data_IF_452820859596
#
_entry.id   IF_452820859596
#
_cell.length_a   1.000
_cell.length_b   1.000
_cell.length_c   1.000
_cell.angle_alpha   90.00
_cell.angle_beta   90.00
_cell.angle_gamma   90.00
#
_symmetry.space_group_name_H-M   'P 1'
#
loop_
_entity.id
_entity.type
_entity.pdbx_description
1 polymer ?
#
# COMPACT_ATOMS: atom_id res chain seq x y z
N UNK A 1 19.31 26.85 34.91
CA UNK A 1 19.78 25.96 33.40
C UNK A 1 18.89 26.47 32.73
N UNK A 2 19.32 26.68 31.43
CA UNK A 2 18.51 26.94 30.45
C UNK A 2 17.82 25.80 29.80
N UNK A 3 16.70 26.14 29.36
CA UNK A 3 15.24 25.11 29.06
C UNK A 3 16.22 24.56 27.77
N UNK A 4 15.46 23.32 27.34
CA UNK A 4 16.71 22.45 26.21
C UNK A 4 15.53 23.73 25.29
N UNK A 5 15.63 24.25 23.63
CA UNK A 5 15.16 24.90 22.92
C UNK A 5 14.62 23.59 22.58
N UNK A 6 13.32 23.31 22.30
CA UNK A 6 12.23 22.65 21.67
C UNK A 6 12.87 22.82 20.46
N UNK A 7 13.56 21.78 19.58
CA UNK A 7 14.04 22.10 18.10
C UNK A 7 12.56 22.95 17.15
N UNK A 8 12.54 23.64 16.49
CA UNK A 8 11.65 24.57 15.62
C UNK A 8 11.74 23.29 14.40
N UNK A 9 10.60 22.13 14.52
CA UNK A 9 9.53 21.52 13.59
C UNK A 9 8.63 22.51 13.50
N UNK A 10 9.15 23.84 13.06
CA UNK A 10 9.48 24.52 11.43
C UNK A 10 8.36 24.16 10.83
N UNK A 11 7.98 25.68 10.46
CA UNK A 11 6.55 25.74 9.72
C UNK A 11 7.11 25.65 8.29
N UNK A 12 7.99 25.58 7.94
CA UNK A 12 8.90 25.18 6.75
C UNK A 12 8.56 23.74 6.49
N UNK A 13 9.23 23.01 7.51
CA UNK A 13 8.85 21.55 7.07
C UNK A 13 7.31 21.34 7.04
N UNK A 14 6.24 21.92 7.51
CA UNK A 14 5.20 21.92 7.30
C UNK A 14 4.45 22.19 6.17
N UNK A 15 5.07 23.53 5.92
CA UNK A 15 4.83 23.56 3.84
C UNK A 15 5.25 22.77 3.60
N UNK A 16 6.61 21.88 3.16
CA UNK A 16 6.95 21.15 2.22
C UNK A 16 6.16 19.91 2.55
N UNK A 17 5.82 19.75 3.56
CA UNK A 17 5.01 18.22 3.70
C UNK A 17 3.98 18.67 3.18
N UNK A 18 3.56 19.60 3.01
CA UNK A 18 2.14 19.74 2.72
C UNK A 18 2.11 19.93 1.11
N UNK A 19 3.18 20.69 0.53
CA UNK A 19 3.45 20.75 -1.11
C UNK A 19 3.96 19.31 -1.58
N UNK A 20 4.80 18.32 -0.79
CA UNK A 20 4.79 17.04 -1.14
C UNK A 20 3.97 16.49 -0.91
N UNK A 21 2.78 16.20 -0.20
CA UNK A 21 1.41 15.89 -0.65
C UNK A 21 0.80 16.00 -1.55
N UNK A 22 0.70 17.45 -1.70
CA UNK A 22 0.20 18.13 -3.08
C UNK A 22 0.75 17.58 -4.45
N UNK A 23 1.90 17.01 -4.25
CA UNK A 23 2.74 16.85 -5.49
C UNK A 23 2.61 15.21 -6.03
N UNK A 24 2.42 14.80 -4.66
CA UNK A 24 2.25 12.89 -4.90
C UNK A 24 0.98 12.36 -5.78
N UNK A 25 1.25 11.53 -6.03
CA UNK A 25 0.75 10.76 -6.74
C UNK A 25 -0.94 10.41 -6.44
N UNK A 26 -1.75 10.73 -6.91
CA UNK A 26 -3.38 10.35 -6.80
C UNK A 26 -3.45 9.30 -5.54
N UNK A 27 -2.54 8.43 -6.26
CA UNK A 27 -2.97 6.94 -4.97
C UNK A 27 -2.34 7.24 -3.81
N UNK A 28 -1.25 7.88 -3.41
CA UNK A 28 -1.11 8.09 -2.03
C UNK A 28 -1.74 8.97 -1.59
N UNK A 29 -2.16 10.37 -2.32
CA UNK A 29 -3.41 11.29 -2.05
C UNK A 29 -4.26 10.81 -1.40
N UNK A 30 -5.17 10.01 -2.21
CA UNK A 30 -6.19 9.50 -1.99
C UNK A 30 -5.75 8.43 -0.83
N UNK A 31 -5.23 7.66 0.48
CA UNK A 31 -5.15 6.87 0.96
C UNK A 31 -5.84 6.86 2.07
N UNK A 32 -6.64 5.78 2.12
CA UNK A 32 -8.32 5.66 3.42
C UNK A 32 -7.54 6.14 4.65
N UNK A 33 -8.17 7.10 5.60
CA UNK A 33 -7.69 7.46 6.77
C UNK A 33 -8.77 6.97 7.81
N UNK A 34 -10.13 6.51 7.11
CA UNK A 34 -11.01 5.93 8.36
C UNK A 34 -11.80 4.62 7.80
N UNK A 35 -12.47 4.03 8.23
CA UNK A 35 -12.99 2.79 7.48
C UNK A 35 -14.08 2.69 6.67
N UNK A 36 -14.72 3.86 6.59
CA UNK A 36 -16.00 4.22 5.23
C UNK A 36 -15.66 4.27 4.30
N UNK A 37 -14.06 4.73 4.07
CA UNK A 37 -12.89 5.23 2.86
C UNK A 37 -12.03 3.59 2.61
N UNK A 38 -11.68 2.85 3.41
CA UNK A 38 -11.67 1.17 3.16
C UNK A 38 -12.41 0.32 2.37
N UNK A 39 -11.99 0.27 0.56
CA UNK A 39 -13.01 -0.65 -0.19
C UNK A 39 -12.03 -2.38 0.01
N UNK A 40 -13.27 -2.71 -0.16
CA UNK A 40 -12.78 -4.80 -0.49
C UNK A 40 -12.83 -4.93 1.09
N UNK A 41 -11.96 -6.46 1.40
CA UNK A 41 -11.81 -6.94 2.33
C UNK A 41 -12.58 -7.10 3.09
N UNK A 42 -13.96 -7.30 2.74
CA UNK A 42 -15.27 -7.41 3.79
C UNK A 42 -14.95 -8.67 4.79
N UNK A 43 -14.17 -9.89 4.63
CA UNK A 43 -14.46 -10.90 5.10
C UNK A 43 -13.71 -10.88 5.93
N UNK A 44 -12.28 -10.44 5.69
CA UNK A 44 -11.26 -10.18 7.18
C UNK A 44 -11.12 -8.77 7.85
N UNK A 45 -11.76 -7.48 7.13
CA UNK A 45 -11.69 -6.48 8.22
C UNK A 45 -13.22 -5.84 7.96
N UNK A 46 -14.24 -6.54 7.51
CA UNK A 46 -15.77 -5.62 7.43
C UNK A 46 -16.18 -5.80 9.16
N UNK A 47 -17.01 -4.98 9.37
CA UNK A 47 -17.64 -4.73 10.50
C UNK A 47 -18.29 -6.57 11.32
N UNK A 48 -17.58 -6.65 12.76
CA UNK A 48 -18.15 -7.56 13.24
C UNK A 48 -16.95 -9.05 13.25
N UNK A 49 -16.38 -8.82 11.97
CA UNK A 49 -14.65 -9.71 12.36
C UNK A 49 -13.86 -9.41 13.31
N UNK A 50 -13.52 -10.53 13.82
CA UNK A 50 -12.59 -10.90 14.85
C UNK A 50 -11.44 -9.70 14.31
N UNK A 51 -11.11 -9.85 13.62
CA UNK A 51 -9.89 -8.73 13.07
C UNK A 51 -10.15 -7.32 13.50
N UNK A 52 -11.27 -6.68 12.62
CA UNK A 52 -11.66 -5.76 13.00
C UNK A 52 -12.19 -5.17 14.28
N UNK A 53 -12.56 -6.05 15.32
CA UNK A 53 -12.65 -5.80 16.79
C UNK A 53 -11.57 -5.44 17.56
N UNK A 54 -10.29 -6.19 17.16
CA UNK A 54 -9.56 -5.98 17.90
C UNK A 54 -8.42 -4.81 17.37
N UNK A 55 -8.91 -4.39 16.28
CA UNK A 55 -8.25 -2.91 16.00
C UNK A 55 -8.96 -1.97 16.44
N UNK A 56 -10.54 -2.25 16.34
CA UNK A 56 -11.15 -1.15 17.07
C UNK A 56 -10.84 -1.23 18.90
N UNK A 57 -10.49 -2.37 19.66
CA UNK A 57 -9.95 -2.23 20.94
C UNK A 57 -8.21 -1.61 21.11
N UNK A 58 -7.67 -1.40 20.05
CA UNK A 58 -6.42 -1.46 20.36
C UNK A 58 -5.64 -2.14 20.69
N UNK A 59 -5.97 -3.49 20.30
CA UNK A 59 -5.48 -4.88 20.80
C UNK A 59 -5.24 -5.51 19.34
N UNK A 60 -4.48 -4.79 18.55
CA UNK A 60 -3.58 -5.54 16.78
C UNK A 60 -2.34 -6.79 17.65
N UNK A 61 -2.81 -7.72 16.89
CA UNK A 61 -1.87 -8.66 17.22
C UNK A 61 -0.64 -8.34 15.98
N UNK A 62 0.69 -8.64 16.11
CA UNK A 62 1.31 -9.11 14.74
C UNK A 62 0.95 -9.87 13.54
N UNK A 63 0.97 -9.21 12.37
CA UNK A 63 0.13 -9.64 11.12
C UNK A 63 1.05 -9.74 10.17
N UNK A 64 0.73 -10.66 8.91
CA UNK A 64 1.38 -10.70 7.74
C UNK A 64 0.70 -10.60 6.84
N UNK A 65 0.91 -9.45 5.99
CA UNK A 65 -0.65 -9.18 4.64
C UNK A 65 -0.21 -9.87 3.62
N UNK A 66 -0.68 -11.07 2.80
CA UNK A 66 -0.25 -12.03 1.92
C UNK A 66 -1.27 -11.75 0.86
N UNK A 67 -1.32 -11.17 -0.35
CA UNK A 67 -1.40 -10.55 -1.54
C UNK A 67 -1.27 -9.54 -2.69
N UNK A 68 -1.96 -9.73 -3.81
CA UNK A 68 -1.22 -9.04 -4.91
C UNK A 68 -0.79 -7.89 -4.92
N UNK A 69 -0.02 -7.01 -5.62
CA UNK A 69 -0.18 -5.58 -5.85
C UNK A 69 -1.53 -4.92 -5.58
N UNK A 70 -1.27 -3.66 -5.59
CA UNK A 70 -2.27 -2.93 -5.35
C UNK A 70 -3.48 -3.05 -4.36
N UNK A 71 -3.48 -4.20 -3.86
CA UNK A 71 -4.98 -4.74 -3.30
C UNK A 71 -4.98 -4.27 -1.55
N UNK A 72 -3.92 -3.20 -1.36
CA UNK A 72 -4.13 -2.08 -0.30
C UNK A 72 -3.43 -2.36 1.18
N UNK A 73 -2.91 -3.72 1.34
CA UNK A 73 -2.07 -3.97 2.26
C UNK A 73 -1.11 -2.67 2.99
N UNK A 74 -0.05 -2.09 2.11
CA UNK A 74 0.54 -0.60 3.08
C UNK A 74 -0.92 0.14 3.40
N UNK A 75 -1.77 0.41 2.98
CA UNK A 75 -2.79 1.08 3.23
C UNK A 75 -3.45 0.68 4.72
N UNK A 76 -3.92 -0.65 4.55
CA UNK A 76 -4.89 -0.74 5.62
C UNK A 76 -3.28 -0.74 6.75
N UNK A 77 -2.48 -1.38 6.81
CA UNK A 77 -0.92 -1.33 7.92
C UNK A 77 -1.16 0.53 7.98
N UNK A 78 -1.32 1.11 7.40
CA UNK A 78 -1.20 2.69 8.22
C UNK A 78 -2.95 2.87 8.63
N UNK A 79 -4.05 2.49 8.05
CA UNK A 79 -4.94 2.90 8.71
C UNK A 79 -5.33 2.64 10.39
N UNK A 80 -5.06 0.62 10.32
CA UNK A 80 -4.31 0.35 11.59
C UNK A 80 -3.45 0.86 12.53
N UNK A 81 -2.59 1.45 12.21
CA UNK A 81 -1.94 2.55 13.24
C UNK A 81 -2.99 4.03 13.55
N UNK A 82 -3.21 4.29 12.28
CA UNK A 82 -4.12 5.45 12.60
C UNK A 82 -5.07 4.90 14.02
N UNK A 83 -5.84 3.73 13.73
CA UNK A 83 -7.33 3.79 14.67
C UNK A 83 -6.48 3.16 16.13
N UNK A 84 -5.34 2.20 15.80
CA UNK A 84 -4.49 2.21 17.05
C UNK A 84 -4.03 3.03 17.91
N UNK A 85 -3.80 4.07 17.46
CA UNK A 85 -2.95 5.75 17.47
C UNK A 85 -1.54 5.30 18.25
N UNK A 86 -1.10 3.88 17.26
CA UNK A 86 0.40 3.63 17.27
C UNK A 86 1.04 4.45 16.54
N UNK A 87 2.36 4.70 17.01
CA UNK A 87 3.77 4.99 15.81
C UNK A 87 3.41 4.35 14.77
N UNK A 88 3.73 5.19 13.32
CA UNK A 88 4.22 3.92 12.34
C UNK A 88 4.98 4.25 11.91
N UNK A 89 6.16 3.14 11.89
CA UNK A 89 7.54 3.17 11.19
C UNK A 89 7.57 2.55 10.12
N UNK A 90 7.54 2.79 8.80
CA UNK A 90 7.69 2.29 7.61
C UNK A 90 9.22 1.89 7.59
N UNK A 91 9.63 0.63 7.01
CA UNK A 91 10.75 0.18 6.76
C UNK A 91 10.98 -0.51 5.42
N UNK A 92 11.53 0.22 4.44
CA UNK A 92 11.75 -0.19 3.14
C UNK A 92 12.30 -1.79 3.36
N UNK A 93 11.90 -3.10 2.84
CA UNK A 93 12.68 -3.94 2.75
C UNK A 93 14.36 -4.66 1.98
N UNK A 94 13.98 -3.72 0.83
CA UNK A 94 14.87 -3.49 -0.07
C UNK A 94 16.49 -2.76 0.18
N UNK A 95 16.08 -1.95 0.71
CA UNK A 95 17.02 -0.56 0.75
C UNK A 95 17.48 -0.90 2.69
N UNK A 96 17.04 -1.23 3.97
CA UNK A 96 16.91 -1.43 5.11
C UNK A 96 17.61 -2.58 5.44
N UNK A 97 18.74 -2.65 6.42
CA UNK A 97 19.36 -3.86 7.39
C UNK A 97 19.23 -3.63 8.48
N UNK A 98 19.95 -4.43 9.11
CA UNK A 98 20.26 -4.77 10.58
C UNK A 98 20.25 -3.10 11.41
N UNK A 99 21.09 -2.32 10.90
CA UNK A 99 21.10 -1.21 11.56
C UNK A 99 20.10 -0.57 11.82
N UNK A 100 19.21 -0.33 10.52
CA UNK A 100 18.31 0.63 10.40
C UNK A 100 16.89 0.02 11.48
N UNK A 101 16.95 -1.65 11.26
CA UNK A 101 16.35 -1.89 12.75
C UNK A 101 16.14 -2.02 13.70
N UNK A 102 17.89 -1.47 14.08
CA UNK A 102 17.69 -1.09 15.43
C UNK A 102 17.61 0.06 16.15
N UNK A 103 18.63 0.80 15.33
CA UNK A 103 18.00 2.68 14.91
C UNK A 103 16.20 2.03 15.41
N UNK A 104 14.93 2.37 14.25
CA UNK A 104 13.78 2.09 14.73
C UNK A 104 13.22 1.02 16.10
N UNK A 105 13.93 -0.15 16.53
CA UNK A 105 13.75 -0.67 17.61
C UNK A 105 13.97 0.29 19.03
N UNK A 106 15.23 1.05 18.88
CA UNK A 106 15.33 2.51 19.71
C UNK A 106 14.23 3.18 19.77
N UNK A 107 14.17 3.69 18.74
CA UNK A 107 12.90 4.50 19.02
C UNK A 107 11.86 4.42 19.12
N UNK A 108 11.03 3.26 19.22
CA UNK A 108 10.03 2.38 19.13
C UNK A 108 9.64 2.21 20.94
N UNK A 109 11.49 1.58 21.42
CA UNK A 109 11.51 1.70 22.98
C UNK A 109 11.45 2.65 23.90
N UNK A 110 12.02 4.33 22.98
CA UNK A 110 11.91 5.36 23.56
C UNK A 110 10.59 6.21 23.73
N UNK A 111 9.86 5.87 22.73
CA UNK A 111 8.40 6.33 22.50
C UNK A 111 7.48 5.42 23.36
N UNK A 112 7.67 4.38 23.79
CA UNK A 112 7.16 3.76 24.25
C UNK A 112 7.34 3.85 26.12
N UNK A 113 8.57 4.21 26.72
CA UNK A 113 9.41 4.75 27.93
C UNK A 113 8.07 6.09 28.29
N UNK A 114 8.61 7.23 27.16
CA UNK A 114 8.30 8.37 27.10
C UNK A 114 6.96 8.90 27.24
N UNK A 115 6.31 7.93 26.31
CA UNK A 115 4.58 8.50 26.14
C UNK A 115 3.55 7.64 26.35
N UNK A 116 4.12 5.85 26.59
CA UNK A 116 3.58 4.74 26.18
C UNK A 116 2.90 4.69 25.18
N UNK A 117 3.55 4.87 23.97
CA UNK A 117 3.04 5.26 22.53
C UNK A 117 3.51 3.81 22.06
N UNK A 118 2.28 2.62 21.54
CA UNK A 118 2.80 1.71 20.71
C UNK A 118 3.21 1.86 19.79
N UNK A 119 4.60 1.24 19.16
CA UNK A 119 4.98 1.34 17.71
C UNK A 119 4.58 -0.20 16.65
N UNK A 120 3.56 0.40 15.52
CA UNK A 120 3.67 -0.29 14.38
C UNK A 120 4.51 -0.53 13.45
N UNK A 121 5.52 -1.25 13.42
CA UNK A 121 6.78 -1.46 12.68
C UNK A 121 6.07 -2.07 11.15
N UNK A 122 6.01 -1.52 10.09
CA UNK A 122 5.75 -2.05 9.01
C UNK A 122 6.82 -2.44 8.11
N UNK A 123 6.62 -3.64 7.59
CA UNK A 123 8.15 -3.66 6.45
C UNK A 123 6.84 -4.64 5.56
N UNK A 124 7.33 -3.73 3.98
CA UNK A 124 6.81 -4.00 2.54
C UNK A 124 8.08 -4.64 2.12
N UNK A 125 7.46 -5.57 1.38
CA UNK A 125 8.22 -6.80 1.03
C UNK A 125 8.89 -7.32 1.78
N UNK A 126 8.20 -8.30 3.04
CA UNK A 126 9.40 -8.82 3.84
C UNK A 126 9.86 -9.94 3.03
N UNK A 127 9.25 -10.66 2.05
CA UNK A 127 10.28 -11.66 1.49
C UNK A 127 11.65 -11.61 1.28
N UNK A 128 12.22 -10.23 0.78
CA UNK A 128 13.24 -9.56 0.50
C UNK A 128 13.92 -9.64 1.58
N UNK A 129 13.79 -9.92 2.83
CA UNK A 129 14.69 -9.64 3.93
C UNK A 129 15.08 -11.39 4.04
N UNK A 130 16.48 -11.36 4.36
CA UNK A 130 17.36 -12.45 4.91
C UNK A 130 16.91 -13.25 5.95
N UNK A 131 16.97 -14.48 6.21
CA UNK A 131 16.77 -15.02 7.38
C UNK A 131 17.12 -14.44 8.90
N UNK A 132 18.59 -13.52 9.02
CA UNK A 132 19.33 -12.95 10.17
C UNK A 132 18.17 -11.75 10.04
N UNK A 133 17.89 -11.11 9.37
CA UNK A 133 17.22 -9.82 9.24
C UNK A 133 15.84 -10.24 10.07
N UNK A 134 15.45 -11.37 9.60
CA UNK A 134 14.12 -11.82 9.89
C UNK A 134 13.93 -12.39 11.25
N UNK A 135 15.32 -13.13 11.41
CA UNK A 135 15.86 -13.66 13.12
C UNK A 135 15.59 -12.30 14.13
N UNK A 136 16.30 -11.31 13.60
CA UNK A 136 16.37 -9.86 14.70
C UNK A 136 15.39 -9.40 15.36
N UNK A 137 13.85 -9.82 14.44
CA UNK A 137 12.66 -8.98 14.62
C UNK A 137 11.88 -9.64 15.75
N UNK A 138 12.60 -10.94 15.88
CA UNK A 138 11.62 -12.13 16.85
C UNK A 138 11.85 -11.52 18.69
N UNK A 139 12.76 -11.22 19.06
CA UNK A 139 12.68 -10.69 20.49
C UNK A 139 12.22 -9.44 20.29
N UNK A 140 12.28 -8.48 19.60
CA UNK A 140 11.28 -7.25 20.17
C UNK A 140 9.63 -7.26 19.41
N UNK A 141 9.24 -8.25 19.14
CA UNK A 141 7.91 -8.88 18.30
C UNK A 141 6.96 -9.71 19.99
N UNK A 142 8.47 -10.44 20.18
CA UNK A 142 7.45 -11.20 21.93
C UNK A 142 7.35 -10.05 22.98
N UNK A 143 8.48 -9.33 22.80
CA UNK A 143 8.24 -8.78 24.23
C UNK A 143 7.19 -7.53 23.86
N UNK A 144 7.36 -7.07 22.99
CA UNK A 144 5.86 -6.25 22.51
C UNK A 144 6.43 -4.51 21.93
N UNK A 145 8.04 -4.81 21.98
CA UNK A 145 8.58 -3.50 21.54
C UNK A 145 8.10 -2.65 20.45
N UNK A 146 7.78 -3.80 19.81
CA UNK A 146 7.06 -3.33 18.04
C UNK A 146 5.78 -4.12 18.12
N UNK A 147 4.73 -4.08 17.77
CA UNK A 147 3.56 -4.36 16.68
C UNK A 147 4.07 -4.80 15.01
N UNK A 148 4.14 -5.84 14.91
CA UNK A 148 4.88 -6.34 13.28
C UNK A 148 3.78 -6.11 12.16
N UNK A 149 3.55 -5.35 11.29
CA UNK A 149 2.97 -5.69 9.67
C UNK A 149 3.74 -5.78 8.93
N UNK A 150 3.90 -6.95 8.35
CA UNK A 150 4.62 -7.74 7.47
C UNK A 150 3.89 -7.94 6.37
N UNK A 151 4.26 -7.14 4.62
CA UNK A 151 3.39 -7.24 3.70
C UNK A 151 4.11 -7.93 2.62
N UNK A 152 3.69 -9.18 1.85
CA UNK A 152 4.33 -9.92 0.68
C UNK A 152 3.27 -10.05 -0.36
N UNK A 153 4.05 -9.99 -1.70
CA UNK A 153 2.89 -10.45 -3.05
C UNK A 153 3.19 -12.56 -3.26
N UNK A 154 4.67 -12.53 -2.26
CA UNK A 154 4.73 -14.42 -2.17
C UNK A 154 3.98 -14.73 -1.42
N UNK A 155 4.25 -16.34 -1.58
CA UNK A 155 3.60 -17.08 -0.10
C UNK A 155 4.36 -16.88 1.28
N UNK A 156 3.78 -16.62 2.24
CA UNK A 156 4.87 -16.49 3.42
C UNK A 156 5.01 -17.64 3.85
N UNK A 157 4.11 -18.90 3.70
CA UNK A 157 5.26 -19.90 4.22
C UNK A 157 6.48 -20.60 3.90
N UNK A 158 7.37 -19.87 2.38
CA UNK A 158 8.43 -20.19 2.32
C UNK A 158 9.13 -19.10 2.28
N UNK A 159 8.70 -17.96 2.29
CA UNK A 159 9.76 -16.61 2.49
C UNK A 159 10.23 -16.12 3.99
N UNK A 160 8.60 -16.44 4.63
CA UNK A 160 9.00 -15.49 6.10
C UNK A 160 9.10 -17.29 7.00
N UNK A 161 9.93 -16.87 8.01
CA UNK A 161 10.71 -17.89 8.74
C UNK A 161 9.47 -18.12 10.25
N UNK A 162 9.58 -19.76 10.21
CA UNK A 162 8.64 -20.17 11.28
C UNK A 162 8.28 -19.52 12.37
N UNK A 163 9.30 -19.21 12.69
CA UNK A 163 9.13 -18.71 13.89
C UNK A 163 8.62 -17.15 14.25
N UNK A 164 8.81 -16.74 13.46
CA UNK A 164 7.94 -15.18 13.17
C UNK A 164 6.62 -15.76 12.72
N UNK A 165 6.43 -16.66 11.56
CA UNK A 165 4.73 -16.85 11.50
C UNK A 165 4.51 -17.36 12.81
N UNK A 166 4.94 -18.02 13.28
CA UNK A 166 3.95 -18.54 14.64
C UNK A 166 3.76 -17.42 15.57
N UNK A 167 4.29 -16.14 15.49
CA UNK A 167 3.93 -15.15 16.48
C UNK A 167 2.92 -13.80 15.82
N UNK A 168 2.58 -14.50 14.21
CA UNK A 168 2.03 -13.71 13.71
C UNK A 168 0.82 -14.11 13.05
N UNK A 169 -0.01 -13.32 12.66
CA UNK A 169 -1.86 -13.87 12.11
C UNK A 169 -1.57 -13.62 10.73
N UNK A 170 -1.24 -14.75 9.81
CA UNK A 170 -1.30 -14.45 8.12
C UNK A 170 -2.62 -13.82 7.86
N UNK A 171 -2.97 -13.03 7.11
CA UNK A 171 -4.30 -12.47 6.63
C UNK A 171 -4.02 -12.42 5.24
N UNK A 172 -5.43 -12.86 3.87
CA UNK A 172 -4.90 -13.21 3.36
C UNK A 172 -6.13 -11.76 2.41
N UNK A 173 -5.07 -10.99 1.67
CA UNK A 173 -5.73 -10.07 1.05
C UNK A 173 -6.13 -10.07 -0.24
N UNK A 174 -7.39 -10.06 -0.59
CA UNK A 174 -7.84 -10.44 -2.36
C UNK A 174 -7.67 -9.36 -2.88
N UNK A 175 -7.47 -9.55 -3.97
CA UNK A 175 -7.56 -8.64 -5.20
C UNK A 175 -8.95 -8.28 -5.34
N UNK A 176 -9.04 -6.79 -5.69
CA UNK A 176 -10.25 -5.72 -5.52
C UNK A 176 -11.29 -6.56 -6.87
N UNK A 177 -12.67 -6.87 -6.69
CA UNK A 177 -13.76 -6.63 -7.21
C UNK A 177 -13.36 -5.73 -8.28
N UNK A 178 -13.90 -5.52 -9.44
CA UNK A 178 -14.25 -4.21 -10.38
C UNK A 178 -15.08 -3.27 -10.12
N UNK A 179 -16.33 -3.52 -8.78
CA UNK A 179 -17.03 -2.76 -8.20
C UNK A 179 -16.25 -2.04 -7.33
N UNK A 180 -15.11 -2.26 -6.58
CA UNK A 180 -14.47 -1.98 -5.18
C UNK A 180 -13.93 -1.07 -6.26
N UNK A 181 -13.35 -1.41 -7.06
CA UNK A 181 -11.85 -0.17 -8.23
C UNK A 181 -13.11 0.75 -8.63
N UNK A 182 -14.00 0.55 -9.20
CA UNK A 182 -15.21 1.82 -9.62
C UNK A 182 -15.31 2.48 -8.36
N UNK A 183 -15.71 2.07 -7.22
CA UNK A 183 -16.05 2.64 -6.33
C UNK A 183 -14.52 3.95 -5.67
N UNK A 184 -13.34 3.23 -5.68
CA UNK A 184 -12.00 3.69 -5.10
C UNK A 184 -12.13 5.20 -6.39
N UNK A 185 -12.19 5.11 -7.79
CA UNK A 185 -11.99 5.70 -8.81
C UNK A 185 -13.07 7.17 -8.80
N UNK A 186 -14.27 7.02 -8.42
CA UNK A 186 -15.31 7.06 -8.17
C UNK A 186 -14.81 8.56 -7.07
N UNK A 187 -14.72 7.67 -5.86
CA UNK A 187 -14.06 8.81 -4.85
C UNK A 187 -13.01 9.82 -5.27
N UNK A 188 -12.18 9.30 -6.02
CA UNK A 188 -11.10 10.39 -6.51
C UNK A 188 -11.57 11.56 -7.68
N UNK A 189 -12.58 11.05 -8.25
CA UNK A 189 -13.23 12.15 -8.86
C UNK A 189 -14.04 13.11 -8.36
N UNK A 190 -14.79 12.49 -6.95
CA UNK A 190 -15.30 13.07 -6.19
C UNK A 190 -14.84 14.22 -5.35
N UNK A 191 -14.01 13.86 -4.80
CA UNK A 191 -12.72 14.45 -3.52
C UNK A 191 -12.61 15.81 -3.96
N UNK A 192 -12.98 17.01 -3.15
CA UNK A 192 -12.40 18.03 -3.53
C UNK A 192 -10.95 19.03 -3.03
N UNK A 193 -11.07 17.85 -1.92
CA UNK A 193 -8.92 17.68 -0.88
C UNK A 193 -8.12 17.03 -1.97
N UNK A 194 -8.36 16.39 -1.96
CA UNK A 194 -7.27 15.28 -2.17
C UNK A 194 -7.62 14.63 -4.01
N UNK A 195 -8.10 14.22 -4.43
CA UNK A 195 -8.92 14.22 -5.82
C UNK A 195 -9.25 15.19 -6.60
N UNK A 196 -10.31 15.18 -7.62
CA UNK A 196 -10.21 16.01 -8.79
C UNK A 196 -11.92 16.36 -8.45
N UNK A 197 -12.11 16.57 -7.60
CA UNK A 197 -13.72 17.06 -7.25
C UNK A 197 -13.71 18.33 -7.36
N UNK A 198 -13.01 19.43 -7.88
CA UNK A 198 -12.58 21.11 -8.09
C UNK A 198 -12.61 20.70 -9.77
N UNK A 199 -12.06 19.63 -10.50
CA UNK A 199 -11.99 19.88 -12.24
C UNK A 199 -13.59 19.10 -12.24
N UNK A 200 -14.14 19.58 -13.69
CA UNK A 200 -14.83 19.51 -13.67
C UNK A 200 -14.63 18.30 -14.83
N UNK A 201 -15.01 17.00 -14.70
CA UNK A 201 -14.69 15.79 -14.89
C UNK A 201 -15.58 15.40 -15.95
N UNK A 202 -15.83 15.01 -17.39
CA UNK A 202 -16.67 14.79 -18.15
C UNK A 202 -16.29 13.43 -19.21
N UNK A 203 -17.19 12.58 -19.31
CA UNK A 203 -17.26 10.97 -19.97
C UNK A 203 -16.51 9.96 -19.25
N UNK A 204 -16.88 10.57 -18.12
CA UNK A 204 -16.13 9.75 -16.72
C UNK A 204 -16.45 8.23 -16.89
N UNK A 205 -18.51 8.37 -16.83
CA UNK A 205 -19.46 6.93 -16.12
C UNK A 205 -18.98 5.97 -17.14
N UNK A 206 -18.75 5.74 -18.28
CA UNK A 206 -18.84 4.58 -19.12
C UNK A 206 -16.78 4.07 -18.77
N UNK A 207 -16.01 5.00 -19.28
CA UNK A 207 -14.46 5.07 -19.50
C UNK A 207 -13.97 4.62 -17.69
N UNK A 208 -14.73 4.50 -16.39
CA UNK A 208 -14.04 4.05 -15.35
C UNK A 208 -14.41 3.32 -14.94
N UNK A 209 -15.62 2.13 -16.01
CA UNK A 209 -16.05 0.70 -15.28
C UNK A 209 -15.33 -0.07 -16.46
N UNK A 210 -15.00 0.77 -17.68
CA UNK A 210 -13.52 -0.21 -18.40
C UNK A 210 -12.49 0.08 -17.90
N UNK A 211 -11.82 1.18 -17.43
CA UNK A 211 -10.56 1.02 -16.30
C UNK A 211 -10.65 0.31 -15.19
N UNK A 212 -12.23 -0.21 -14.43
CA UNK A 212 -12.47 -0.69 -13.09
C UNK A 212 -12.01 -2.55 -13.32
N UNK A 213 -12.21 -2.65 -14.90
CA UNK A 213 -11.74 -3.99 -14.98
C UNK A 213 -10.88 -4.36 -15.60
N UNK A 214 -10.06 -3.30 -16.13
CA UNK A 214 -8.64 -3.19 -17.30
C UNK A 214 -7.77 -3.47 -15.72
N UNK A 215 -7.82 -2.75 -14.75
CA UNK A 215 -7.10 -2.42 -13.55
C UNK A 215 -6.79 -3.66 -12.97
N UNK A 216 -7.74 -5.14 -13.03
CA UNK A 216 -7.52 -6.29 -12.24
C UNK A 216 -7.20 -6.36 -11.28
N UNK A 217 -8.22 -5.60 -10.52
CA UNK A 217 -8.18 -5.80 -9.11
C UNK A 217 -6.67 -4.65 -8.41
N UNK A 218 -5.88 -4.25 -9.14
CA UNK A 218 -4.76 -3.01 -8.62
C UNK A 218 -5.44 -1.71 -8.55
N UNK A 219 -5.55 -1.60 -7.49
CA UNK A 219 -6.38 0.25 -7.08
C UNK A 219 -5.04 1.33 -7.72
N UNK A 220 -3.55 1.04 -7.19
CA UNK A 220 -2.41 1.86 -7.55
C UNK A 220 -2.78 2.15 -8.97
N UNK A 221 -2.57 1.07 -9.93
CA UNK A 221 -2.52 1.29 -11.52
C UNK A 221 -3.85 1.98 -11.49
N UNK A 222 -4.88 1.28 -11.23
CA UNK A 222 -6.13 2.21 -11.56
C UNK A 222 -5.99 3.16 -11.60
N UNK A 223 -6.13 4.10 -9.77
CA UNK A 223 -5.64 5.44 -9.66
C UNK A 223 -4.32 6.10 -10.66
N UNK A 224 -3.51 5.47 -10.74
CA UNK A 224 -1.94 5.96 -11.82
C UNK A 224 -2.80 6.41 -13.26
N UNK A 225 -3.97 5.17 -13.79
CA UNK A 225 -4.21 5.83 -15.08
C UNK A 225 -4.81 6.69 -15.12
N UNK A 226 -5.99 6.77 -14.05
CA UNK A 226 -6.70 8.08 -14.08
C UNK A 226 -6.23 9.08 -14.23
N UNK A 227 -5.10 9.26 -12.84
CA UNK A 227 -4.54 10.73 -12.66
C UNK A 227 -3.67 10.98 -14.15
N UNK A 228 -2.94 9.77 -14.64
CA UNK A 228 -2.73 10.29 -15.81
C UNK A 228 -3.69 10.98 -17.17
N UNK A 229 -4.64 9.73 -17.47
CA UNK A 229 -5.98 10.42 -18.14
C UNK A 229 -6.21 12.65 -17.78
N UNK A 230 -6.84 12.37 -16.54
CA UNK A 230 -7.30 13.61 -16.29
C UNK A 230 -5.98 14.65 -16.57
N UNK A 231 -4.91 14.44 -15.96
CA UNK A 231 -3.77 15.66 -16.87
C UNK A 231 -3.42 15.78 -18.01
N UNK A 232 -3.81 14.42 -18.75
CA UNK A 232 -3.41 14.74 -20.18
C UNK A 232 -4.50 14.91 -20.74
N UNK A 233 -5.71 15.37 -20.18
CA UNK A 233 -6.60 15.85 -21.75
C UNK A 233 -7.36 17.36 -20.48
N UNK A 234 -6.67 17.54 -19.39
CA UNK A 234 -7.02 18.62 -18.40
C UNK A 234 -6.71 20.41 -19.64
N UNK A 235 -7.47 20.84 -19.76
CA UNK A 235 -7.97 22.52 -20.33
C UNK A 235 -8.80 23.50 -19.48
N UNK A 236 -8.85 24.38 -19.11
CA UNK A 236 -9.43 25.35 -18.55
C UNK A 236 -9.84 24.41 -17.72
N UNK A 237 -9.47 23.77 -16.48
CA UNK A 237 -10.37 23.18 -15.45
C UNK A 237 -11.37 22.05 -15.80
N UNK A 238 -11.03 21.90 -17.05
CA UNK A 238 -12.13 20.54 -17.75
C UNK A 238 -11.12 19.69 -17.51
N UNK A 239 -11.83 18.26 -17.90
CA UNK A 239 -11.40 17.01 -18.61
C UNK A 239 -11.90 16.20 -18.83
N UNK A 240 -11.63 15.81 -20.41
CA UNK A 240 -12.81 14.82 -21.11
C UNK A 240 -11.73 13.13 -21.03
N UNK A 241 -12.50 12.60 -20.18
CA UNK A 241 -12.26 11.03 -20.22
C UNK A 241 -12.93 10.08 -21.19
N UNK A 242 -12.34 9.92 -21.67
CA UNK A 242 -12.73 8.63 -22.92
C UNK A 242 -12.25 7.35 -22.75
N UNK A 243 -12.60 6.04 -23.14
CA UNK A 243 -11.76 4.77 -23.01
C UNK A 243 -10.78 4.90 -24.16
N UNK A 244 -10.31 5.28 -24.73
CA UNK A 244 -9.24 5.68 -25.44
C UNK A 244 -8.16 5.46 -25.16
N UNK A 245 -8.45 7.23 -24.54
CA UNK A 245 -7.23 8.17 -23.65
C UNK A 245 -7.19 7.01 -22.29
N UNK A 246 -7.93 6.42 -21.86
CA UNK A 246 -7.75 5.13 -20.35
C UNK A 246 -6.84 4.34 -21.22
N UNK A 247 -7.30 3.89 -22.03
CA UNK A 247 -6.42 2.46 -22.88
C UNK A 247 -5.15 3.12 -22.93
N UNK A 248 -4.69 3.98 -23.70
CA UNK A 248 -3.31 5.03 -23.83
C UNK A 248 -2.77 4.78 -22.55
N UNK A 249 -3.81 5.59 -21.53
CA UNK A 249 -2.52 6.17 -20.42
C UNK A 249 -2.77 4.72 -19.38
N UNK A 250 -3.14 3.40 -19.69
CA UNK A 250 -2.65 2.49 -19.35
C UNK A 250 -1.35 1.43 -19.75
N UNK A 251 -1.71 2.02 -20.96
CA UNK A 251 -0.12 1.41 -21.70
C UNK A 251 0.83 2.16 -21.16
N UNK A 252 1.05 3.28 -20.87
CA UNK A 252 2.16 3.94 -20.17
C UNK A 252 2.38 3.45 -19.02
N UNK A 253 1.29 3.24 -18.42
CA UNK A 253 1.14 3.04 -16.41
C UNK A 253 2.45 1.74 -16.80
N UNK A 254 2.06 0.61 -17.53
CA UNK A 254 2.89 -0.40 -17.31
C UNK A 254 4.18 -0.41 -17.82
N UNK A 255 4.62 0.32 -18.76
CA UNK A 255 6.18 0.63 -19.52
C UNK A 255 6.91 1.63 -18.33
N UNK A 256 5.69 2.16 -17.55
CA UNK A 256 7.02 2.97 -16.43
C UNK A 256 6.77 2.19 -15.06
N UNK A 257 5.76 1.36 -14.76
CA UNK A 257 5.96 0.16 -13.97
C UNK A 257 7.17 -0.77 -14.00
N UNK A 258 7.70 -0.77 -15.16
CA UNK A 258 7.88 -2.37 -16.10
C UNK A 258 9.86 -1.83 -16.50
N UNK A 259 9.86 -0.62 -16.10
CA UNK A 259 11.36 0.00 -15.61
C UNK A 259 12.14 -0.71 -15.32
N UNK A 260 11.94 -1.27 -14.18
CA UNK A 260 12.56 -2.86 -13.13
C UNK A 260 13.30 -3.84 -13.69
N UNK A 261 12.48 -4.00 -15.31
CA UNK A 261 12.53 -4.85 -15.93
C UNK A 261 11.81 -6.27 -15.71
N UNK A 262 11.34 -6.65 -13.88
CA UNK A 262 10.88 -7.70 -13.50
C UNK A 262 9.63 -8.30 -14.12
N UNK A 263 8.68 -7.54 -14.87
CA UNK A 263 7.37 -7.83 -15.67
C UNK A 263 7.84 -8.74 -16.70
N UNK A 264 8.79 -7.97 -17.23
CA UNK A 264 9.43 -8.34 -18.48
C UNK A 264 9.97 -9.63 -18.68
N UNK A 265 11.04 -9.95 -17.03
CA UNK A 265 11.63 -11.37 -16.52
C UNK A 265 10.60 -12.29 -16.60
N UNK A 266 9.26 -11.99 -15.95
CA UNK A 266 8.67 -12.69 -15.71
C UNK A 266 7.81 -13.69 -16.91
N UNK A 267 7.19 -12.46 -18.08
CA UNK A 267 7.10 -12.97 -18.89
C UNK A 267 7.49 -13.90 -20.13
N UNK A 268 9.11 -13.43 -20.20
CA UNK A 268 9.51 -13.88 -20.97
C UNK A 268 10.12 -15.39 -20.28
N UNK A 269 10.02 -15.46 -18.59
CA UNK A 269 10.22 -16.19 -17.97
C UNK A 269 8.78 -17.74 -18.30
N UNK A 270 7.98 -16.82 -18.16
CA UNK A 270 6.75 -17.48 -17.79
C UNK A 270 6.56 -18.05 -19.91
N UNK A 271 6.66 -17.46 -20.68
CA UNK A 271 7.02 -17.82 -22.03
C UNK A 271 8.11 -18.73 -22.65
N UNK A 272 8.81 -18.82 -21.66
CA UNK A 272 10.26 -19.84 -22.04
C UNK A 272 9.55 -21.13 -21.20
N UNK A 273 9.16 -21.24 -20.03
CA UNK A 273 8.25 -22.14 -19.29
C UNK A 273 7.00 -23.05 -20.28
N UNK A 274 6.31 -22.31 -20.54
CA UNK A 274 5.07 -22.70 -21.84
C UNK A 274 5.90 -23.31 -22.86
N UNK A 275 7.18 -22.49 -23.54
CA UNK A 275 7.71 -23.49 -24.60
C UNK A 275 8.48 -24.27 -24.16
N UNK A 276 8.88 -24.78 -23.05
CA UNK A 276 9.56 -26.06 -22.40
C UNK A 276 8.55 -26.93 -22.23
N UNK A 277 7.33 -26.63 -21.55
CA UNK A 277 6.49 -27.38 -21.60
C UNK A 277 5.40 -27.49 -22.41
N UNK A 278 5.97 -27.65 -23.64
CA UNK A 278 4.81 -28.15 -25.05
C UNK A 278 3.49 -27.90 -24.85
N UNK A 279 3.17 -26.38 -23.89
CA UNK A 279 2.01 -26.44 -24.08
C UNK A 279 1.75 -24.80 -25.42
N UNK A 280 1.40 -25.07 -26.44
CA UNK A 280 1.28 -24.01 -27.30
C UNK A 280 0.15 -22.93 -27.27
N UNK A 281 -0.76 -23.17 -26.16
CA UNK A 281 -1.93 -22.09 -26.23
C UNK A 281 -1.32 -21.08 -24.90
N UNK A 282 -0.36 -21.36 -23.78
CA UNK A 282 0.49 -20.86 -23.24
C UNK A 282 1.30 -19.60 -23.62
N UNK A 283 1.56 -19.79 -25.15
CA UNK A 283 2.50 -18.86 -25.62
C UNK A 283 2.27 -18.14 -26.03
N UNK A 284 0.42 -17.89 -26.56
CA UNK A 284 -0.25 -17.03 -27.90
C UNK A 284 -0.60 -15.56 -26.52
N UNK A 285 -0.66 -16.27 -25.22
CA UNK A 285 -1.79 -15.33 -24.00
C UNK A 285 -0.47 -14.48 -23.20
#
# INVERSE_FOLDING_TARGET
MPRPKVPDTDLFDAALAEQLRAEAPLADRLRPTVWQDFVGQKEVIGSGTPLRQLIEQDQVPSLIFWGPPGSGKTTLARLIAKLTRSDFIQLPAVASGLADLRQVVARASDRRKLHQTRTILFIDEIHRWNKAQQDALLPHVENGTVTLIGATTENPSFEVISALLSRCRVIIIKALAPEDIESILQRALKDKEYGFGKIKVEGATQAIKHLAIMASGDARVALNTLELAVKASLKDNQSVITDELIKQSLQRTHLVYDKGGEEHFNLISALHKSMRGSNPDAAFY
#
